data_IF_667920832349
#
_entry.id   IF_667920832349
#
_cell.length_a   1.000
_cell.length_b   1.000
_cell.length_c   1.000
_cell.angle_alpha   90.00
_cell.angle_beta   90.00
_cell.angle_gamma   90.00
#
_symmetry.space_group_name_H-M   'P 1'
#
loop_
_entity.id
_entity.type
_entity.pdbx_description
1 polymer ?
#
# COMPACT_ATOMS: atom_id res chain seq x y z
N UNK A 1 -0.22 -6.27 -11.98
CA UNK A 1 0.19 -5.80 -11.17
C UNK A 1 1.67 -5.50 -11.04
N UNK A 2 2.11 -4.62 -10.22
CA UNK A 2 3.68 -4.67 -9.79
C UNK A 2 4.59 -6.46 -9.37
N UNK A 3 5.62 -6.21 -9.37
CA UNK A 3 5.91 -8.07 -9.15
C UNK A 3 6.27 -8.23 -8.42
N UNK A 4 6.77 -6.82 -7.31
CA UNK A 4 7.52 -6.71 -6.28
C UNK A 4 6.16 -6.70 -5.21
N UNK A 5 5.69 -5.62 -5.50
CA UNK A 5 4.88 -5.03 -4.16
C UNK A 5 3.75 -5.97 -4.23
N UNK A 6 2.99 -6.79 -5.31
CA UNK A 6 1.73 -7.10 -5.61
C UNK A 6 0.58 -6.29 -6.06
N UNK A 7 0.76 -4.33 -6.11
CA UNK A 7 -0.05 -3.95 -6.26
C UNK A 7 -0.31 -3.42 -7.18
N UNK A 8 -1.63 -2.87 -7.70
CA UNK A 8 -2.17 -2.55 -8.59
C UNK A 8 -1.15 -0.93 -9.34
N UNK A 9 -0.62 -0.81 -9.89
CA UNK A 9 -0.37 0.39 -10.41
C UNK A 9 -1.62 1.02 -10.75
N UNK A 10 -1.18 2.79 -10.10
CA UNK A 10 -2.69 3.64 -10.44
C UNK A 10 -1.95 4.57 -11.52
N UNK A 11 -2.70 4.74 -12.52
CA UNK A 11 -2.32 5.51 -13.76
C UNK A 11 -2.88 6.74 -13.02
N UNK A 12 -2.20 7.96 -13.61
CA UNK A 12 -3.32 9.58 -13.14
C UNK A 12 -3.56 10.74 -13.84
N UNK A 13 -4.52 10.99 -14.53
CA UNK A 13 -4.97 12.03 -15.37
C UNK A 13 -4.70 13.47 -14.43
N UNK A 14 -3.95 14.69 -15.03
CA UNK A 14 -3.97 16.14 -14.26
C UNK A 14 -3.72 16.72 -15.40
N UNK A 15 -4.25 18.11 -15.65
CA UNK A 15 -4.14 19.17 -16.55
C UNK A 15 -2.85 19.75 -16.27
N UNK A 16 -2.27 20.86 -17.12
CA UNK A 16 -1.12 21.41 -17.22
C UNK A 16 -1.44 22.84 -16.26
N UNK A 17 -2.83 23.43 -16.05
CA UNK A 17 -3.10 24.41 -15.17
C UNK A 17 -3.56 23.74 -13.69
N UNK A 18 -3.52 23.23 -12.52
CA UNK A 18 -3.68 22.99 -11.93
C UNK A 18 -3.38 24.00 -10.31
N UNK A 19 -4.72 24.19 -9.50
CA UNK A 19 -4.62 25.30 -8.83
C UNK A 19 -3.23 24.47 -7.84
N UNK A 20 -2.70 25.34 -7.09
CA UNK A 20 -1.58 25.09 -5.37
C UNK A 20 -2.38 23.36 -4.72
N UNK A 21 -3.83 23.82 -4.54
CA UNK A 21 -3.95 23.08 -3.80
C UNK A 21 -4.41 21.34 -4.46
N UNK A 22 -4.82 21.79 -5.59
CA UNK A 22 -4.60 20.47 -6.30
C UNK A 22 -3.95 19.77 -6.72
N UNK A 23 -2.55 20.28 -6.76
CA UNK A 23 -1.16 20.20 -6.69
C UNK A 23 -0.46 19.45 -5.58
N UNK A 24 -0.67 19.91 -4.77
CA UNK A 24 -0.76 19.21 -3.31
C UNK A 24 -1.52 18.24 -2.81
N UNK A 25 -2.87 18.00 -3.00
CA UNK A 25 -3.56 16.69 -3.27
C UNK A 25 -2.84 15.19 -4.17
N UNK A 26 -2.45 16.00 -5.13
CA UNK A 26 -1.63 15.28 -6.30
C UNK A 26 -0.81 14.66 -6.06
N UNK A 27 0.61 15.15 -5.34
CA UNK A 27 1.89 15.23 -4.61
C UNK A 27 1.59 14.14 -3.32
N UNK A 28 0.91 14.45 -2.76
CA UNK A 28 0.16 13.59 -1.29
C UNK A 28 -0.59 12.18 -1.99
N UNK A 29 -0.90 12.19 -2.82
CA UNK A 29 -1.51 10.79 -3.19
C UNK A 29 -0.11 9.95 -3.70
N UNK A 30 1.22 10.54 -4.45
CA UNK A 30 1.62 10.12 -5.02
C UNK A 30 2.81 9.63 -3.31
N UNK A 31 3.03 10.29 -3.10
CA UNK A 31 3.95 10.19 -1.68
C UNK A 31 3.36 9.05 -1.11
N UNK A 32 1.89 8.95 -0.63
CA UNK A 32 1.27 7.90 -0.08
C UNK A 32 1.48 6.24 -0.98
N UNK A 33 0.91 6.54 -2.05
CA UNK A 33 1.12 5.60 -3.17
C UNK A 33 2.77 4.84 -2.97
N UNK A 34 3.89 5.82 -3.45
CA UNK A 34 5.52 5.38 -3.20
C UNK A 34 5.56 4.47 -1.79
N UNK A 35 5.21 5.47 -0.43
CA UNK A 35 5.28 4.36 0.80
C UNK A 35 4.44 3.30 0.87
N UNK A 36 3.21 3.08 0.03
CA UNK A 36 2.65 2.00 0.41
C UNK A 36 3.61 0.47 -0.60
N UNK A 37 3.91 0.81 -1.93
CA UNK A 37 4.30 0.02 -2.48
C UNK A 37 6.02 -0.51 -2.01
N UNK A 38 6.94 0.82 -1.39
CA UNK A 38 8.02 0.30 -0.82
C UNK A 38 7.48 -0.66 0.47
N UNK A 39 6.83 -0.40 1.20
CA UNK A 39 6.79 -1.19 2.42
C UNK A 39 6.36 -2.61 1.98
N UNK A 40 4.78 -2.69 0.93
CA UNK A 40 4.44 -3.88 0.39
C UNK A 40 5.99 -4.67 -0.54
N UNK A 41 6.86 -3.96 -1.26
CA UNK A 41 7.77 -4.64 -1.68
C UNK A 41 8.80 -5.07 -0.69
N UNK A 42 8.91 -4.69 0.31
CA UNK A 42 10.11 -5.00 1.43
C UNK A 42 9.44 -6.03 2.20
N UNK A 43 8.19 -5.95 2.52
CA UNK A 43 7.45 -7.41 3.24
C UNK A 43 7.13 -8.13 2.01
N UNK A 44 6.87 -8.33 1.26
CA UNK A 44 6.75 -9.78 0.18
C UNK A 44 7.74 -10.21 -0.25
N UNK A 45 9.46 -9.32 -0.68
CA UNK A 45 10.56 -10.10 0.00
C UNK A 45 10.83 -10.76 0.70
N UNK A 46 10.60 -10.12 1.86
CA UNK A 46 10.76 -10.92 3.04
C UNK A 46 10.10 -12.35 3.29
N UNK A 47 8.96 -12.54 2.86
CA UNK A 47 7.55 -13.38 2.89
C UNK A 47 8.16 -14.33 1.84
N UNK A 48 8.58 -14.02 0.74
CA UNK A 48 9.15 -15.16 -0.36
C UNK A 48 10.11 -15.50 0.15
N UNK A 49 11.09 -14.67 0.44
CA UNK A 49 12.51 -15.17 1.65
C UNK A 49 12.13 -16.58 2.58
N UNK A 50 11.72 -16.06 3.63
CA UNK A 50 11.11 -17.10 4.57
C UNK A 50 10.25 -18.47 4.14
N UNK A 51 9.52 -18.21 3.34
CA UNK A 51 8.95 -19.29 2.23
C UNK A 51 9.46 -20.51 1.90
N UNK A 52 10.54 -19.94 1.07
CA UNK A 52 11.80 -20.59 0.90
C UNK A 52 12.64 -21.51 1.77
N UNK A 53 12.99 -20.17 2.58
CA UNK A 53 13.64 -21.45 3.56
C UNK A 53 12.74 -22.55 4.85
N UNK A 54 11.95 -22.07 5.23
CA UNK A 54 11.03 -23.02 5.51
C UNK A 54 10.88 -24.46 4.14
N UNK A 55 10.59 -24.16 3.14
CA UNK A 55 10.22 -25.54 2.14
C UNK A 55 11.60 -25.98 2.19
N UNK A 56 12.80 -25.26 1.73
CA UNK A 56 14.23 -25.90 1.93
C UNK A 56 14.71 -27.02 3.19
N UNK A 57 13.75 -26.32 4.51
CA UNK A 57 14.04 -27.28 5.47
C UNK A 57 13.35 -28.11 6.23
N UNK A 58 12.02 -28.05 5.06
CA UNK A 58 11.09 -29.28 5.16
C UNK A 58 11.79 -30.83 4.19
N UNK A 59 12.47 -30.14 2.80
CA UNK A 59 13.31 -30.94 1.86
C UNK A 59 14.37 -31.76 2.67
N UNK A 60 15.25 -30.75 3.28
CA UNK A 60 16.38 -31.51 4.33
C UNK A 60 16.36 -32.17 5.61
N UNK A 61 14.52 -32.09 5.87
CA UNK A 61 14.62 -32.80 6.95
C UNK A 61 13.65 -34.36 6.34
N UNK A 62 13.90 -34.46 4.88
CA UNK A 62 13.11 -36.02 4.75
C UNK A 62 12.00 -35.84 3.85
N UNK A 63 11.01 -34.66 4.01
CA UNK A 63 9.91 -34.79 3.39
C UNK A 63 9.90 -34.55 2.18
N UNK A 64 9.46 -35.48 0.96
CA UNK A 64 9.02 -34.81 -0.40
C UNK A 64 8.37 -33.64 -0.70
N UNK A 65 7.60 -33.27 0.10
CA UNK A 65 6.79 -32.20 -0.50
C UNK A 65 5.70 -31.48 1.14
N UNK A 66 5.73 -29.96 1.24
CA UNK A 66 5.32 -29.63 1.95
C UNK A 66 3.47 -29.51 2.00
N UNK A 67 2.94 -30.12 3.50
CA UNK A 67 1.35 -30.46 3.04
C UNK A 67 1.10 -28.81 3.27
N UNK A 68 -0.36 -29.16 2.60
CA UNK A 68 -1.38 -27.73 3.33
C UNK A 68 -1.01 -27.24 4.63
N UNK A 69 -1.57 -28.38 5.50
CA UNK A 69 -1.36 -28.38 6.92
C UNK A 69 -0.07 -27.00 7.06
N UNK A 70 0.70 -28.00 7.22
CA UNK A 70 2.22 -27.41 7.48
C UNK A 70 2.71 -25.97 6.36
N UNK A 71 1.84 -25.93 5.62
CA UNK A 71 2.12 -24.21 5.02
C UNK A 71 1.18 -23.57 5.50
N UNK A 72 0.17 -24.23 6.42
CA UNK A 72 -1.01 -23.01 7.41
C UNK A 72 -0.02 -23.08 9.00
N UNK A 73 0.32 -23.57 8.85
CA UNK A 73 1.18 -23.25 10.09
C UNK A 73 2.34 -22.10 10.00
N UNK A 74 3.30 -22.23 8.37
CA UNK A 74 3.84 -20.88 7.92
C UNK A 74 3.40 -19.97 8.42
N UNK A 75 2.04 -20.07 7.12
CA UNK A 75 1.56 -18.58 7.21
C UNK A 75 1.02 -18.25 8.18
N UNK A 76 0.50 -18.68 9.55
CA UNK A 76 0.21 -18.43 10.50
C UNK A 76 1.01 -18.01 11.68
N UNK A 77 2.37 -18.64 11.52
CA UNK A 77 3.49 -18.07 12.12
C UNK A 77 3.98 -16.79 11.52
N UNK A 78 4.49 -16.69 10.56
CA UNK A 78 4.88 -15.43 9.80
C UNK A 78 3.79 -14.41 9.81
N UNK A 79 2.36 -14.24 9.58
CA UNK A 79 1.45 -13.56 10.09
C UNK A 79 1.64 -12.81 11.72
N UNK A 80 1.67 -13.72 12.98
CA UNK A 80 1.72 -13.63 14.05
C UNK A 80 3.34 -12.63 14.54
N UNK A 81 3.87 -13.43 14.14
CA UNK A 81 5.52 -12.19 14.10
C UNK A 81 5.52 -10.91 13.17
N UNK A 82 4.70 -10.55 12.12
CA UNK A 82 4.15 -9.77 11.78
C UNK A 82 3.16 -8.68 12.35
N UNK A 83 2.50 -9.13 12.83
CA UNK A 83 1.44 -8.27 13.42
C UNK A 83 1.39 -6.83 14.04
N UNK A 84 2.50 -6.73 14.42
CA UNK A 84 2.62 -5.41 14.71
C UNK A 84 2.71 -4.66 13.91
N UNK A 85 3.83 -5.07 13.19
CA UNK A 85 3.92 -4.00 11.88
C UNK A 85 3.03 -3.71 11.00
N UNK A 86 1.94 -5.00 11.22
CA UNK A 86 0.76 -4.70 9.93
C UNK A 86 -0.40 -3.68 10.18
N UNK A 87 -0.21 -3.72 11.86
CA UNK A 87 -0.98 -3.02 12.79
C UNK A 87 -0.68 -1.64 12.67
N UNK A 88 0.84 -1.38 12.70
CA UNK A 88 0.84 0.18 12.67
C UNK A 88 1.33 0.66 10.89
N UNK A 89 1.26 -0.27 10.06
CA UNK A 89 1.15 -0.31 8.68
C UNK A 89 -0.60 0.45 8.59
N UNK A 90 -1.14 0.08 8.98
CA UNK A 90 -2.83 -0.12 8.81
C UNK A 90 -2.96 1.64 9.67
N UNK A 91 -2.64 1.74 10.83
CA UNK A 91 -2.45 3.08 10.85
C UNK A 91 -2.17 4.08 10.62
N UNK A 92 -0.88 4.22 9.74
CA UNK A 92 -0.45 4.59 9.28
C UNK A 92 -0.91 5.21 7.93
N UNK A 93 -1.51 4.13 7.42
CA UNK A 93 -2.21 3.97 6.16
C UNK A 93 -3.96 4.95 6.66
N UNK A 94 -4.33 4.76 7.12
CA UNK A 94 -5.47 5.72 7.65
C UNK A 94 -5.44 6.87 7.79
N UNK A 95 -4.54 7.26 8.59
CA UNK A 95 -3.89 8.91 9.12
C UNK A 95 -3.23 9.54 7.88
N UNK A 96 -2.72 8.99 6.99
CA UNK A 96 -2.40 9.13 5.58
C UNK A 96 -3.82 9.83 4.46
N UNK A 97 -4.43 8.32 4.74
CA UNK A 97 -5.49 8.74 3.49
C UNK A 97 -6.75 10.04 3.95
N UNK A 98 -6.67 9.79 5.57
CA UNK A 98 -7.54 11.26 6.28
C UNK A 98 -7.02 12.50 5.76
N UNK A 99 -5.44 12.69 5.63
CA UNK A 99 -5.29 13.73 4.45
C UNK A 99 -5.34 13.93 3.60
N UNK A 100 -5.45 12.63 2.60
CA UNK A 100 -5.87 12.78 1.61
C UNK A 100 -7.00 13.56 1.03
N UNK A 101 -8.28 13.11 2.01
CA UNK A 101 -9.41 13.03 2.05
C UNK A 101 -9.71 15.03 2.34
N UNK A 102 -8.98 15.10 3.40
CA UNK A 102 -9.20 16.56 4.13
C UNK A 102 -8.62 17.68 2.73
N UNK A 103 -7.58 17.13 1.52
CA UNK A 103 -7.25 17.70 0.64
C UNK A 103 -8.35 17.87 -0.63
N UNK A 104 -8.64 16.36 -0.62
CA UNK A 104 -9.17 16.10 -1.69
C UNK A 104 -10.89 17.26 -1.48
N UNK A 105 -11.34 17.26 -0.48
CA UNK A 105 -11.89 18.18 0.20
C UNK A 105 -11.82 20.09 0.23
N UNK A 106 -11.00 20.14 0.06
CA UNK A 106 -10.52 21.15 -0.03
C UNK A 106 -10.29 21.66 -1.07
N UNK A 107 -9.97 21.11 -2.33
CA UNK A 107 -9.98 21.10 -3.92
C UNK A 107 -11.37 21.30 -4.25
N UNK A 108 -12.53 20.40 -3.84
CA UNK A 108 -13.53 20.40 -4.21
C UNK A 108 -14.34 21.54 -3.82
N UNK A 109 -14.16 21.99 -2.79
CA UNK A 109 -14.54 23.27 -2.33
C UNK A 109 -14.06 24.61 -3.05
N UNK A 110 -12.62 24.62 -3.42
CA UNK A 110 -11.92 25.87 -4.45
C UNK A 110 -12.73 25.49 -5.33
N UNK A 111 -13.49 24.57 -6.19
CA UNK A 111 -13.58 24.48 -7.29
C UNK A 111 -15.74 25.20 -7.60
N UNK A 112 -15.97 24.72 -6.48
CA UNK A 112 -17.40 24.66 -6.30
C UNK A 112 -17.43 26.35 -5.81
N UNK A 113 -16.80 27.37 -5.32
CA UNK A 113 -16.48 28.64 -4.71
C UNK A 113 -16.05 29.08 -6.04
N UNK A 114 -15.24 28.77 -7.55
CA UNK A 114 -14.99 29.62 -8.12
C UNK A 114 -15.81 29.24 -9.23
N UNK A 115 -16.50 28.00 -9.49
CA UNK A 115 -17.74 28.11 -10.10
C UNK A 115 -18.83 28.90 -9.89
N UNK A 116 -19.13 28.91 -8.74
CA UNK A 116 -20.35 30.34 -8.33
C UNK A 116 -20.09 31.49 -8.86
N UNK A 117 -18.25 32.37 -8.43
CA UNK A 117 -18.00 33.45 -8.43
C UNK A 117 -18.22 33.51 -10.19
N UNK A 118 -18.23 32.50 -10.96
CA UNK A 118 -18.35 32.81 -12.46
C UNK A 118 -19.43 32.70 -13.06
N UNK A 119 -20.82 32.39 -11.66
CA UNK A 119 -22.00 32.26 -12.78
C UNK A 119 -22.90 33.86 -11.49
N UNK A 120 -22.20 34.49 -10.92
CA UNK A 120 -22.40 36.02 -9.82
C UNK A 120 -21.50 37.05 -11.16
#
# INVERSE_FOLDING_TARGET
PDAQSNLRPYVRHYGDEETRLARSLRLKRIEVEAWSTDFWTKHNKRFYEEKEDFIRLHKESGTSEVSADQMSHFYKAFLDKNWRIHIMYNISWYLKNFDILTLAAAVQLQRLLALAKRRS
#
